data_IF_658423128103
#
_entry.id   IF_658423128103
#
_cell.length_a   1.000
_cell.length_b   1.000
_cell.length_c   1.000
_cell.angle_alpha   90.00
_cell.angle_beta   90.00
_cell.angle_gamma   90.00
#
_symmetry.space_group_name_H-M   'P 1'
#
loop_
_entity.id
_entity.type
_entity.pdbx_description
1 polymer ?
#
# COMPACT_ATOMS: atom_id res chain seq x y z
N UNK A 1 13.17 -17.77 -31.20
CA UNK A 1 14.40 -17.25 -30.82
C UNK A 1 14.60 -15.86 -30.12
N UNK A 2 14.84 -15.62 -29.55
CA UNK A 2 14.54 -14.06 -28.92
C UNK A 2 15.68 -13.22 -29.24
N UNK A 3 14.99 -12.00 -29.73
CA UNK A 3 15.58 -11.04 -30.79
C UNK A 3 16.64 -10.56 -29.58
N UNK A 4 18.00 -10.75 -29.90
CA UNK A 4 19.17 -10.05 -29.48
C UNK A 4 19.30 -8.84 -29.17
N UNK A 5 19.61 -8.05 -28.33
CA UNK A 5 19.50 -6.58 -28.38
C UNK A 5 20.46 -5.86 -28.48
N UNK A 6 20.62 -5.48 -29.54
CA UNK A 6 21.48 -4.55 -30.49
C UNK A 6 22.16 -3.33 -29.84
N UNK A 7 23.45 -3.29 -29.52
CA UNK A 7 24.41 -2.36 -28.50
C UNK A 7 23.71 -0.89 -29.89
N UNK A 8 23.57 0.17 -28.78
CA UNK A 8 23.62 1.38 -29.92
C UNK A 8 24.53 2.44 -29.49
N UNK A 9 25.41 2.83 -30.07
CA UNK A 9 26.71 3.59 -29.83
C UNK A 9 26.10 4.99 -28.70
N UNK A 10 26.90 5.75 -27.75
CA UNK A 10 26.58 6.19 -26.92
C UNK A 10 26.61 7.80 -27.84
N UNK A 11 27.13 7.95 -28.85
CA UNK A 11 26.95 9.43 -30.05
C UNK A 11 25.38 9.12 -30.38
N UNK A 12 24.71 8.10 -30.56
CA UNK A 12 23.43 8.30 -31.42
C UNK A 12 22.54 8.51 -30.19
N UNK A 13 22.81 7.85 -28.91
CA UNK A 13 22.35 8.26 -28.05
C UNK A 13 22.17 9.49 -27.82
N UNK A 14 23.28 10.21 -27.48
CA UNK A 14 23.13 11.66 -27.24
C UNK A 14 22.76 12.78 -28.49
N UNK A 15 22.67 12.09 -29.79
CA UNK A 15 22.09 12.42 -30.90
C UNK A 15 20.74 12.79 -30.72
N UNK A 16 19.93 11.17 -29.89
CA UNK A 16 18.72 11.49 -29.82
C UNK A 16 18.12 11.90 -28.84
N UNK A 17 18.51 12.76 -27.96
CA UNK A 17 18.65 13.34 -26.64
C UNK A 17 18.48 14.75 -27.09
N UNK A 18 19.32 15.12 -27.52
CA UNK A 18 19.83 16.45 -27.94
C UNK A 18 18.60 16.73 -29.41
N UNK A 19 18.42 16.02 -30.38
CA UNK A 19 17.26 16.64 -30.67
C UNK A 19 15.35 16.50 -30.47
N UNK A 20 15.50 15.47 -29.19
CA UNK A 20 14.35 15.62 -28.02
C UNK A 20 14.35 16.96 -27.53
N UNK A 21 15.42 17.01 -27.32
CA UNK A 21 15.41 18.45 -26.41
C UNK A 21 14.94 20.35 -27.42
N UNK A 22 15.83 19.86 -28.50
CA UNK A 22 15.58 21.05 -29.52
C UNK A 22 14.52 21.33 -30.41
N UNK A 23 14.53 19.93 -31.51
CA UNK A 23 13.34 19.66 -32.40
C UNK A 23 11.65 18.71 -32.16
N UNK A 24 12.28 18.14 -31.13
CA UNK A 24 11.17 17.03 -30.78
C UNK A 24 10.33 17.62 -29.71
N UNK A 25 10.10 19.31 -29.08
CA UNK A 25 9.46 19.76 -28.48
C UNK A 25 9.57 19.14 -27.16
N UNK A 26 10.71 18.12 -26.57
CA UNK A 26 10.96 17.69 -25.28
C UNK A 26 10.01 16.91 -25.42
N UNK A 27 9.91 15.88 -26.13
CA UNK A 27 9.10 14.86 -26.32
C UNK A 27 9.44 13.40 -27.09
N UNK A 28 9.96 12.94 -26.64
CA UNK A 28 10.47 11.35 -27.69
C UNK A 28 9.16 11.56 -28.59
N UNK A 29 9.79 10.98 -29.68
CA UNK A 29 8.82 10.49 -31.24
C UNK A 29 8.26 9.29 -30.99
N UNK A 30 8.78 8.33 -29.99
CA UNK A 30 7.81 7.05 -29.80
C UNK A 30 6.98 7.03 -28.65
N UNK A 31 6.78 8.35 -28.10
CA UNK A 31 5.70 9.17 -26.98
C UNK A 31 5.52 9.52 -27.54
N UNK A 32 5.01 11.00 -28.55
CA UNK A 32 4.55 11.88 -29.23
C UNK A 32 2.89 11.49 -29.69
N UNK A 33 2.34 10.18 -30.00
CA UNK A 33 1.22 10.00 -30.41
C UNK A 33 0.77 9.73 -28.92
N UNK A 34 1.37 9.35 -27.72
CA UNK A 34 0.66 8.98 -26.35
C UNK A 34 0.57 10.25 -25.67
N UNK A 35 1.48 11.71 -25.75
CA UNK A 35 1.39 12.56 -25.67
C UNK A 35 0.16 13.52 -26.01
N UNK A 36 0.28 13.33 -27.33
CA UNK A 36 -1.11 13.93 -28.29
C UNK A 36 -2.42 13.16 -28.04
N UNK A 37 -2.56 11.77 -27.20
CA UNK A 37 -3.21 11.32 -26.70
C UNK A 37 -3.68 11.95 -25.50
N UNK A 38 -2.86 12.03 -24.43
CA UNK A 38 -2.80 12.57 -23.21
C UNK A 38 -3.40 14.18 -23.24
N UNK A 39 -2.89 14.76 -24.52
CA UNK A 39 -3.69 16.34 -24.76
C UNK A 39 -4.89 16.66 -25.21
N UNK A 40 -5.10 15.76 -25.91
CA UNK A 40 -6.53 15.26 -26.53
C UNK A 40 -7.64 15.29 -25.28
N UNK A 41 -6.69 14.08 -24.49
CA UNK A 41 -7.76 13.55 -23.30
C UNK A 41 -7.81 14.84 -22.50
N UNK A 42 -7.07 16.09 -21.94
CA UNK A 42 -7.28 17.37 -21.49
C UNK A 42 -9.05 17.64 -21.24
N UNK A 43 -9.28 17.62 -22.34
CA UNK A 43 -10.85 17.82 -22.44
C UNK A 43 -11.52 17.02 -21.19
N UNK A 44 -11.23 15.96 -20.83
CA UNK A 44 -11.99 15.11 -20.16
C UNK A 44 -11.08 13.97 -19.26
N UNK A 45 -10.24 14.47 -18.06
CA UNK A 45 -9.57 14.42 -17.19
C UNK A 45 -9.67 13.31 -16.82
N UNK A 46 -9.14 11.94 -17.56
CA UNK A 46 -8.85 10.50 -17.74
C UNK A 46 -7.59 10.41 -16.91
N UNK A 47 -7.39 9.97 -15.90
CA UNK A 47 -6.12 9.50 -15.12
C UNK A 47 -5.20 7.67 -15.84
N UNK A 48 -4.14 8.38 -16.09
CA UNK A 48 -2.98 7.36 -16.32
C UNK A 48 -3.05 6.29 -15.89
N UNK A 49 -3.39 4.53 -16.43
CA UNK A 49 -3.67 3.82 -15.55
C UNK A 49 -2.52 2.87 -14.98
N UNK A 50 -2.28 3.29 -14.04
CA UNK A 50 -1.16 2.52 -13.11
C UNK A 50 -0.49 3.41 -12.07
N UNK A 51 -0.63 5.13 -11.98
CA UNK A 51 -0.43 5.75 -11.09
C UNK A 51 -1.52 5.49 -9.95
N UNK A 52 -1.07 4.39 -9.11
CA UNK A 52 -2.09 4.49 -7.24
C UNK A 52 -2.41 6.22 -7.14
N UNK A 53 -3.55 6.13 -6.33
CA UNK A 53 -4.68 7.07 -5.87
C UNK A 53 -3.67 7.64 -4.48
N UNK A 54 -3.08 8.68 -4.93
CA UNK A 54 -2.51 9.52 -3.67
C UNK A 54 -4.34 9.38 -2.93
N UNK A 55 -4.16 9.28 -2.02
CA UNK A 55 -5.48 9.34 -0.80
C UNK A 55 -5.99 10.76 -0.47
N UNK A 56 -6.91 11.34 -1.01
CA UNK A 56 -7.24 12.88 -0.60
C UNK A 56 -7.21 12.97 0.32
N UNK A 57 -6.65 12.34 1.35
CA UNK A 57 -5.74 12.37 2.62
C UNK A 57 -5.09 12.16 3.36
N UNK A 58 -3.91 12.58 3.23
CA UNK A 58 -2.30 11.07 3.24
C UNK A 58 -2.04 11.28 4.59
N UNK A 59 -2.22 12.16 5.68
CA UNK A 59 -1.92 12.58 6.83
C UNK A 59 -2.80 11.78 7.87
N UNK A 60 -4.24 12.18 7.64
CA UNK A 60 -5.13 11.47 8.18
C UNK A 60 -5.11 9.80 8.39
N UNK A 61 -4.44 9.10 6.68
CA UNK A 61 -4.61 8.04 7.41
C UNK A 61 -3.58 7.90 7.93
N UNK A 62 -2.65 7.87 7.58
CA UNK A 62 -0.97 7.67 8.60
C UNK A 62 -1.57 7.90 10.20
N UNK A 63 -2.11 8.68 10.64
CA UNK A 63 -2.39 8.77 12.04
C UNK A 63 -3.41 7.59 12.55
N UNK A 64 -4.38 7.40 11.65
CA UNK A 64 -5.16 5.79 11.83
C UNK A 64 -4.34 4.49 11.75
N UNK A 65 -3.28 4.69 11.06
CA UNK A 65 -2.36 3.41 10.87
C UNK A 65 -1.62 3.55 12.20
N UNK A 66 -0.95 4.47 12.76
CA UNK A 66 -0.24 4.50 13.50
C UNK A 66 -1.18 4.00 15.25
N UNK A 67 -2.29 4.25 15.50
CA UNK A 67 -3.66 4.29 16.14
C UNK A 67 -3.63 2.85 15.63
N UNK A 68 -3.87 1.97 14.76
CA UNK A 68 -4.46 0.90 14.72
C UNK A 68 -2.40 0.06 15.31
N UNK A 69 -1.66 0.30 15.07
CA UNK A 69 -0.18 -0.24 15.45
C UNK A 69 -0.11 -0.18 16.95
N UNK A 70 -0.97 1.33 17.67
CA UNK A 70 -1.06 0.81 18.97
C UNK A 70 -1.79 0.20 19.72
N UNK A 71 -3.20 0.27 19.29
CA UNK A 71 -3.95 -0.85 20.28
C UNK A 71 -3.69 -2.06 19.48
N UNK A 72 -3.09 -2.68 18.23
CA UNK A 72 -2.29 -4.05 18.39
C UNK A 72 -1.15 -4.52 19.57
N UNK A 73 -0.32 -3.47 19.54
CA UNK A 73 0.36 -3.31 20.84
C UNK A 73 0.02 -3.62 22.35
N UNK A 74 -1.20 -3.10 22.13
CA UNK A 74 -2.00 -3.01 23.77
C UNK A 74 -2.86 -4.21 23.75
N UNK A 75 -2.88 -5.17 22.94
CA UNK A 75 -3.23 -6.30 22.21
C UNK A 75 -4.68 -6.72 22.59
N UNK A 76 -5.51 -5.11 22.05
CA UNK A 76 -6.40 -5.09 22.02
C UNK A 76 -7.18 -5.04 20.49
N UNK A 77 -8.25 -5.97 19.96
CA UNK A 77 -9.34 -6.28 18.77
C UNK A 77 -9.24 -5.24 18.23
N UNK A 78 -8.64 -5.34 16.81
CA UNK A 78 -9.31 -4.12 15.84
C UNK A 78 -10.31 -4.86 15.06
N UNK A 79 -11.22 -3.67 15.05
CA UNK A 79 -12.61 -4.75 14.51
C UNK A 79 -12.17 -3.45 12.91
N UNK A 80 -13.06 -3.65 11.83
CA UNK A 80 -13.38 -3.04 10.73
C UNK A 80 -14.82 -1.93 11.45
N UNK A 81 -15.53 -2.41 12.41
CA UNK A 81 -16.59 -1.06 12.17
C UNK A 81 -15.13 0.08 13.17
N UNK A 82 -15.08 -0.21 14.17
CA UNK A 82 -13.44 0.46 14.84
C UNK A 82 -12.78 1.12 14.29
N UNK A 83 -12.19 0.53 13.22
CA UNK A 83 -11.36 1.59 12.00
C UNK A 83 -12.38 2.71 11.20
N UNK A 84 -13.91 1.69 10.76
CA UNK A 84 -14.57 3.19 10.77
C UNK A 84 -14.79 4.08 11.34
N UNK A 85 -15.04 4.15 12.44
CA UNK A 85 -15.45 4.97 13.41
C UNK A 85 -14.24 5.91 13.64
N UNK A 86 -12.76 5.70 14.07
CA UNK A 86 -11.73 6.44 14.02
C UNK A 86 -11.34 6.75 13.00
N UNK A 87 -12.08 6.49 11.48
CA UNK A 87 -11.58 7.16 10.81
C UNK A 87 -12.82 8.56 10.44
N UNK A 88 -13.80 8.28 10.79
CA UNK A 88 -15.02 9.47 11.30
C UNK A 88 -14.18 10.36 12.34
N UNK A 89 -14.25 9.54 13.32
CA UNK A 89 -14.19 11.19 14.44
C UNK A 89 -12.15 11.81 13.37
N UNK A 90 -11.30 11.06 12.98
CA UNK A 90 -9.84 11.96 12.80
C UNK A 90 -10.38 12.85 11.47
N UNK A 91 -10.97 12.36 10.42
CA UNK A 91 -11.64 13.14 9.70
C UNK A 91 -12.46 14.38 9.96
N UNK A 92 -13.41 14.13 10.90
CA UNK A 92 -14.15 14.88 11.52
C UNK A 92 -13.25 16.43 12.11
N UNK A 93 -12.11 15.71 13.19
CA UNK A 93 -11.27 16.61 14.17
C UNK A 93 -9.89 17.48 12.86
N UNK A 94 -9.67 16.65 11.96
CA UNK A 94 -8.77 17.43 10.85
C UNK A 94 -9.72 18.48 9.64
N UNK A 95 -10.85 18.37 10.31
CA UNK A 95 -11.42 19.47 8.88
C UNK A 95 -11.22 20.73 9.73
N UNK A 96 -10.67 21.65 8.85
CA UNK A 96 -10.58 23.09 9.90
C UNK A 96 -11.97 23.50 9.55
N UNK A 97 -11.88 24.92 10.43
CA UNK A 97 -13.56 25.61 10.37
C UNK A 97 -14.08 26.11 9.33
N UNK A 98 -12.86 27.21 8.39
CA UNK A 98 -13.14 27.59 6.80
C UNK A 98 -13.84 26.98 6.13
N UNK A 99 -13.60 25.54 6.34
CA UNK A 99 -14.27 24.54 4.67
C UNK A 99 -15.43 23.98 5.00
N UNK A 100 -16.37 24.49 6.48
CA UNK A 100 -17.67 24.27 6.71
C UNK A 100 -19.14 24.21 5.60
N UNK A 101 -18.40 25.27 4.77
CA UNK A 101 -19.88 25.85 4.16
C UNK A 101 -19.96 25.38 2.53
N UNK A 102 -18.61 24.85 1.96
CA UNK A 102 -19.17 24.58 0.65
C UNK A 102 -19.05 23.27 0.20
N UNK A 103 -18.75 22.00 1.07
CA UNK A 103 -18.80 20.80 0.49
C UNK A 103 -19.51 19.82 1.46
N UNK A 104 -20.74 19.54 1.04
CA UNK A 104 -21.92 18.61 2.05
C UNK A 104 -21.25 16.96 1.57
N UNK A 105 -19.79 16.65 1.25
CA UNK A 105 -19.36 15.36 1.18
C UNK A 105 -18.75 14.79 2.67
N UNK A 106 -19.66 14.14 3.21
CA UNK A 106 -19.91 13.75 4.45
C UNK A 106 -18.77 12.46 4.29
N UNK A 107 -18.03 12.38 5.21
CA UNK A 107 -16.63 11.05 4.88
C UNK A 107 -17.73 10.02 5.50
N UNK A 108 -17.94 9.16 4.99
CA UNK A 108 -19.01 7.94 5.32
C UNK A 108 -17.70 6.59 5.92
N UNK A 109 -16.40 6.59 5.80
CA UNK A 109 -16.06 5.73 6.29
C UNK A 109 -16.81 4.18 5.70
N UNK A 110 -16.93 4.07 4.52
CA UNK A 110 -17.63 2.90 3.86
C UNK A 110 -17.28 1.39 4.16
N UNK A 111 -17.48 0.32 4.23
CA UNK A 111 -16.84 -0.84 3.99
C UNK A 111 -16.18 -1.22 3.18
N UNK A 112 -16.56 -0.53 2.11
CA UNK A 112 -15.42 -0.45 0.80
C UNK A 112 -14.50 0.24 0.69
N UNK A 113 -14.47 2.02 1.67
CA UNK A 113 -13.41 2.19 1.96
C UNK A 113 -12.16 1.73 2.68
N UNK A 114 -12.84 0.91 4.43
CA UNK A 114 -12.34 0.40 4.99
C UNK A 114 -11.15 -0.75 4.20
N UNK A 115 -12.36 -1.81 3.25
CA UNK A 115 -11.28 -2.35 2.32
C UNK A 115 -10.38 -2.18 1.78
N UNK A 116 -10.38 -1.31 1.01
CA UNK A 116 -9.66 -0.33 0.24
C UNK A 116 -8.19 0.03 1.20
N UNK A 117 -8.48 1.28 2.66
CA UNK A 117 -7.22 1.36 3.36
C UNK A 117 -6.77 0.20 3.65
N UNK A 118 -7.41 -0.26 3.96
CA UNK A 118 -6.57 -2.03 4.60
C UNK A 118 -5.79 -2.70 3.35
N UNK A 119 -6.26 -3.04 2.17
CA UNK A 119 -4.93 -3.29 1.26
C UNK A 119 -3.65 -2.49 0.99
N UNK A 120 -4.55 -0.80 0.87
CA UNK A 120 -3.32 0.09 0.24
C UNK A 120 -1.87 0.12 1.65
N UNK A 121 -2.66 -0.32 3.04
CA UNK A 121 -1.48 -0.57 4.15
C UNK A 121 -1.19 -1.76 4.45
N UNK A 122 -1.21 -2.45 3.70
CA UNK A 122 -0.71 -4.05 4.11
C UNK A 122 -1.86 -4.38 5.33
N UNK A 123 -2.58 -3.86 6.30
CA UNK A 123 -3.21 -4.19 7.38
C UNK A 123 -4.46 -5.86 6.83
N UNK A 124 -4.12 -6.77 7.90
CA UNK A 124 -4.87 -7.88 7.67
C UNK A 124 -6.14 -7.93 8.95
N UNK A 125 -6.95 -8.00 8.69
CA UNK A 125 -8.19 -8.58 9.75
C UNK A 125 -7.78 -10.04 10.07
N UNK A 126 -6.44 -10.25 11.41
CA UNK A 126 -6.52 -11.64 11.74
C UNK A 126 -7.83 -12.17 12.50
N UNK A 127 -8.18 -12.60 11.99
CA UNK A 127 -9.48 -13.92 12.28
C UNK A 127 -9.19 -14.16 14.06
N UNK A 128 -7.96 -14.26 14.11
CA UNK A 128 -7.87 -14.03 15.97
C UNK A 128 -6.37 -13.26 16.06
N UNK A 129 -6.17 -12.44 16.79
CA UNK A 129 -4.99 -11.71 17.21
C UNK A 129 -4.20 -12.50 18.36
N UNK A 130 -3.27 -13.83 17.04
CA UNK A 130 -2.78 -14.90 17.83
C UNK A 130 -1.32 -14.51 17.65
N UNK A 131 -1.03 -13.03 17.36
CA UNK A 131 0.47 -12.49 17.02
C UNK A 131 1.02 -12.81 18.45
N UNK A 132 0.01 -12.25 19.76
CA UNK A 132 0.36 -11.81 21.08
C UNK A 132 -0.18 -12.83 21.98
N UNK A 133 -0.34 -13.90 21.69
CA UNK A 133 -2.11 -15.04 22.60
C UNK A 133 -0.48 -15.82 23.57
N UNK A 134 0.51 -15.91 23.59
CA UNK A 134 1.31 -16.54 24.27
C UNK A 134 2.22 -15.73 24.55
N UNK A 135 2.40 -15.31 26.21
CA UNK A 135 3.69 -15.06 26.86
C UNK A 135 4.63 -15.46 26.31
N UNK A 136 6.03 -14.75 26.24
CA UNK A 136 7.42 -15.34 26.12
C UNK A 136 7.66 -16.39 26.86
N UNK A 137 7.05 -16.78 27.94
CA UNK A 137 6.85 -17.98 28.83
C UNK A 137 6.53 -19.23 28.13
N UNK A 138 4.96 -18.62 27.44
CA UNK A 138 4.45 -19.80 27.14
C UNK A 138 4.84 -20.57 25.68
N UNK A 139 5.72 -19.26 25.04
CA UNK A 139 6.49 -19.82 23.96
C UNK A 139 7.47 -20.17 24.35
N UNK A 140 8.36 -20.14 25.25
CA UNK A 140 9.14 -21.10 25.87
C UNK A 140 9.11 -22.57 26.58
N UNK A 141 7.97 -22.70 26.63
CA UNK A 141 7.78 -23.83 27.34
C UNK A 141 7.08 -24.88 26.45
N UNK A 142 6.35 -24.12 25.31
CA UNK A 142 6.07 -24.84 23.85
C UNK A 142 6.94 -25.39 23.02
N UNK A 143 8.51 -24.18 23.24
CA UNK A 143 9.53 -24.85 22.33
C UNK A 143 10.38 -25.79 23.10
N UNK A 144 10.34 -25.69 24.63
CA UNK A 144 10.58 -26.78 25.08
C UNK A 144 9.80 -28.39 25.03
N UNK A 145 8.95 -28.25 25.06
CA UNK A 145 7.86 -29.33 24.70
C UNK A 145 8.07 -30.22 23.74
N UNK A 146 8.84 -29.13 22.34
CA UNK A 146 8.46 -29.80 20.95
C UNK A 146 9.85 -29.80 20.70
N UNK A 147 10.94 -29.05 21.26
CA UNK A 147 12.43 -29.85 21.60
C UNK A 147 12.62 -31.67 22.08
N UNK A 148 11.92 -31.58 23.34
CA UNK A 148 11.90 -32.40 23.99
C UNK A 148 10.92 -34.24 23.55
N UNK A 149 9.62 -33.54 22.51
CA UNK A 149 9.05 -34.22 22.05
C UNK A 149 9.94 -34.94 20.59
N UNK A 150 11.30 -34.07 19.81
CA UNK A 150 11.81 -34.40 18.91
C UNK A 150 13.04 -34.91 19.11
N UNK A 151 13.76 -35.05 20.21
CA UNK A 151 14.34 -35.80 21.28
C UNK A 151 13.81 -37.03 21.21
N UNK A 152 12.78 -37.19 21.89
CA UNK A 152 12.23 -39.00 22.54
C UNK A 152 12.10 -39.57 20.86
N UNK A 153 11.43 -38.83 19.96
CA UNK A 153 11.06 -39.69 18.85
C UNK A 153 12.85 -39.57 17.68
N UNK A 154 13.90 -39.02 18.13
CA UNK A 154 14.45 -38.89 17.09
C UNK A 154 15.38 -40.60 16.60
N UNK A 155 15.23 -41.15 17.98
CA UNK A 155 15.97 -42.82 17.41
C UNK A 155 14.94 -43.54 17.12
N UNK A 156 13.64 -43.05 16.63
CA UNK A 156 12.63 -44.27 15.52
C UNK A 156 12.39 -43.29 14.30
N UNK A 157 12.99 -41.88 14.24
CA UNK A 157 13.11 -41.58 12.79
C UNK A 157 14.01 -41.65 12.03
N UNK A 158 14.95 -42.46 12.47
CA UNK A 158 16.49 -42.82 11.75
C UNK A 158 16.61 -44.71 11.38
N UNK A 159 14.96 -44.82 11.73
CA UNK A 159 14.94 -46.60 11.42
C UNK A 159 14.39 -46.36 9.34
N UNK A 160 14.85 -46.06 8.67
CA UNK A 160 14.83 -46.52 7.73
C UNK A 160 16.29 -47.14 6.71
#
# INVERSE_FOLDING_TARGET
MPASRKSVELSLKRQAIDWIATEGGGVPSRAEAHFYEILAATGSRRRLQGAGRRPVLGEAEDTLVDLIYDRRLKKEKVTRDWIAAQARLIFHESRTEEEHEEHPIRFAASDAWVTAFMQRNNLSLRRRTNLTTLTDEVLVDRAVSFMQFLQEHKPTMNLN
#
